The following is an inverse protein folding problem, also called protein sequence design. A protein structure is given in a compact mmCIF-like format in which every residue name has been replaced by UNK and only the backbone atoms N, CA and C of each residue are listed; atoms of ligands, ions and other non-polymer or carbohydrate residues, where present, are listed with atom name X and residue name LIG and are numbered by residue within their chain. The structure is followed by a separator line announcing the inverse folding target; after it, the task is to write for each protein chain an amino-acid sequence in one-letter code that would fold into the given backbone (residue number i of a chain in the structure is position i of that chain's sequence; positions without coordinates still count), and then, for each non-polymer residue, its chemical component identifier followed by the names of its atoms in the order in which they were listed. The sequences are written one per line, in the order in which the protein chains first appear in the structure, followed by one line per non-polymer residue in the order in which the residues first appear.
data_IF_769951001587
#
_entry.id   IF_769951001587
#
_cell.length_a   1.000
_cell.length_b   1.000
_cell.length_c   1.000
_cell.angle_alpha   90.00
_cell.angle_beta   90.00
_cell.angle_gamma   90.00
#
_symmetry.space_group_name_H-M   'P 1'
#
loop_
_entity.id
_entity.type
_entity.pdbx_description
1 polymer ?
#
# COMPACT_ATOMS: atom_id res chain seq x y z
N UNK A 1 1.06 6.91 -1.41
CA UNK A 1 -0.02 7.54 -1.95
C UNK A 1 0.15 9.32 -1.21
N UNK A 2 -0.60 10.23 -1.72
CA UNK A 2 -0.72 11.46 -2.17
C UNK A 2 -2.57 11.68 -1.37
N UNK A 3 -3.61 11.00 -1.75
CA UNK A 3 -4.70 10.78 -1.28
C UNK A 3 -5.27 9.37 -0.92
N UNK A 4 -4.55 9.24 0.31
CA UNK A 4 -5.18 8.15 1.16
C UNK A 4 -5.92 7.43 1.25
N UNK A 5 -7.11 8.11 1.38
CA UNK A 5 -8.72 8.01 2.00
C UNK A 5 -9.33 8.31 0.09
N UNK A 6 -9.12 8.49 -0.52
CA UNK A 6 -9.65 7.99 -2.13
C UNK A 6 -8.75 6.89 -2.74
N UNK A 7 -7.95 6.71 -2.77
CA UNK A 7 -7.15 4.95 -2.79
C UNK A 7 -8.11 4.06 -1.74
N UNK A 8 -7.72 4.15 -0.41
CA UNK A 8 -9.05 3.28 0.24
C UNK A 8 -10.39 3.15 -0.26
N UNK A 9 -11.01 3.92 -0.80
CA UNK A 9 -12.95 4.31 -0.85
C UNK A 9 -12.24 3.48 -2.78
N UNK A 10 -11.49 4.04 -3.35
CA UNK A 10 -11.52 3.08 -5.14
C UNK A 10 -11.51 1.69 -4.38
N UNK A 11 -10.61 1.45 -3.49
CA UNK A 11 -10.47 -0.16 -2.89
C UNK A 11 -11.73 -0.42 -2.55
N UNK A 12 -12.61 -0.22 -1.88
CA UNK A 12 -13.62 -0.22 -1.18
C UNK A 12 -14.89 -0.50 -2.13
N UNK A 13 -14.52 0.25 -3.18
CA UNK A 13 -15.80 0.18 -4.37
C UNK A 13 -15.33 -1.24 -4.92
N UNK A 14 -14.24 -1.36 -5.83
CA UNK A 14 -13.47 -2.37 -6.09
C UNK A 14 -14.06 -3.84 -5.59
N UNK A 15 -14.15 -3.77 -4.18
CA UNK A 15 -14.56 -4.68 -3.12
C UNK A 15 -15.84 -5.25 -2.42
N UNK A 16 -16.41 -4.16 -3.41
CA UNK A 16 -18.26 -3.61 -3.07
C UNK A 16 -18.13 -3.75 -1.29
N UNK A 17 -17.53 -2.75 -0.83
CA UNK A 17 -17.22 -2.42 0.70
C UNK A 17 -17.09 -1.08 0.64
N UNK A 18 -18.18 -0.32 0.58
CA UNK A 18 -18.43 1.28 0.94
C UNK A 18 -18.16 1.79 2.24
N UNK A 19 -17.89 1.03 3.15
CA UNK A 19 -17.50 1.81 4.34
C UNK A 19 -15.51 1.64 4.72
N UNK A 20 -14.93 1.05 3.82
CA UNK A 20 -13.46 1.14 3.68
C UNK A 20 -12.77 2.29 3.74
N UNK A 21 -12.06 2.54 4.71
CA UNK A 21 -11.19 3.69 4.83
C UNK A 21 -9.51 3.29 4.78
N UNK A 22 -8.97 4.38 4.70
CA UNK A 22 -7.71 4.22 4.73
C UNK A 22 -7.37 3.04 6.06
N UNK A 23 -7.50 3.65 7.10
CA UNK A 23 -7.12 2.95 8.52
C UNK A 23 -7.13 1.44 8.41
N UNK A 24 -8.51 0.67 8.20
CA UNK A 24 -8.54 -0.28 7.23
C UNK A 24 -8.15 -1.07 6.47
N UNK A 25 -7.45 -0.33 5.11
CA UNK A 25 -6.37 -0.66 4.19
C UNK A 25 -4.97 -1.03 4.49
N UNK A 26 -5.03 -0.06 5.60
CA UNK A 26 -3.60 -0.41 5.98
C UNK A 26 -3.81 -1.26 7.12
N UNK A 27 -4.25 -1.91 7.63
CA UNK A 27 -4.40 -2.59 8.51
C UNK A 27 -3.84 -4.50 7.08
N UNK A 28 -4.27 -4.40 6.20
CA UNK A 28 -3.90 -5.21 5.42
C UNK A 28 -2.80 -4.68 4.62
N UNK A 29 -2.45 -3.63 4.25
CA UNK A 29 -0.97 -3.42 3.98
C UNK A 29 0.10 -4.01 4.63
N UNK A 30 -0.07 -3.75 6.24
CA UNK A 30 1.00 -4.53 6.93
C UNK A 30 1.15 -5.90 7.12
N UNK A 31 0.09 -6.70 7.35
CA UNK A 31 -0.47 -7.86 6.67
C UNK A 31 0.52 -8.28 5.24
N UNK A 32 0.36 -7.78 4.37
CA UNK A 32 1.30 -7.61 3.13
C UNK A 32 2.68 -7.34 3.28
N UNK A 33 2.75 -6.09 3.91
CA UNK A 33 4.77 -6.33 4.27
C UNK A 33 4.83 -7.58 4.81
N UNK A 34 4.40 -8.24 5.78
CA UNK A 34 4.75 -9.13 7.18
C UNK A 34 4.66 -10.25 5.58
N UNK A 35 3.82 -10.57 4.70
CA UNK A 35 4.24 -12.10 3.71
C UNK A 35 4.74 -11.47 2.72
N UNK A 36 5.62 -10.40 2.58
CA UNK A 36 6.62 -10.13 1.57
C UNK A 36 6.12 -9.45 0.21
N UNK A 37 5.03 -9.11 0.45
CA UNK A 37 4.47 -8.34 -0.72
C UNK A 37 4.38 -6.57 -0.75
N UNK A 38 5.25 -6.42 0.27
CA UNK A 38 5.66 -5.19 0.91
C UNK A 38 6.85 -5.01 0.97
N UNK A 39 8.43 -4.78 0.25
CA UNK A 39 9.48 -4.42 0.88
C UNK A 39 9.55 -2.84 2.14
N UNK A 40 10.44 -2.57 2.73
CA UNK A 40 10.97 -1.83 3.83
C UNK A 40 11.21 -0.34 2.81
N UNK A 41 11.25 0.69 2.92
CA UNK A 41 11.34 1.84 2.25
C UNK A 41 12.77 1.95 2.41
N UNK A 42 13.93 2.91 1.82
CA UNK A 42 15.11 3.32 2.34
C UNK A 42 14.79 4.69 3.30
N UNK A 43 15.11 4.49 4.67
CA UNK A 43 15.19 5.62 5.41
C UNK A 43 16.66 6.93 5.18
N UNK A 44 17.03 6.65 3.94
CA UNK A 44 17.82 7.62 3.59
C UNK A 44 17.67 9.25 2.86
N UNK A 45 16.36 9.67 3.40
CA UNK A 45 15.89 10.67 3.55
C UNK A 45 15.20 11.82 2.07
N UNK A 46 15.55 10.50 1.12
CA UNK A 46 14.66 10.55 -0.41
C UNK A 46 13.05 10.29 -0.33
N UNK A 47 12.71 9.80 0.99
CA UNK A 47 11.26 9.37 0.54
C UNK A 47 10.60 9.90 1.88
N UNK A 48 9.33 10.26 1.70
CA UNK A 48 8.39 10.43 2.42
C UNK A 48 8.24 9.58 3.64
N UNK A 49 8.35 9.53 5.34
CA UNK A 49 8.09 9.32 6.44
C UNK A 49 6.92 8.30 6.65
N UNK A 50 5.50 8.68 5.89
CA UNK A 50 4.32 8.32 5.94
C UNK A 50 3.88 8.00 4.55
N UNK A 51 3.19 6.93 4.57
CA UNK A 51 2.11 6.80 3.01
C UNK A 51 2.78 6.06 2.35
N UNK A 52 4.31 6.09 2.36
CA UNK A 52 5.11 5.54 1.52
C UNK A 52 5.39 4.01 1.29
N UNK A 53 5.13 3.46 0.03
CA UNK A 53 5.35 1.71 0.09
C UNK A 53 6.35 1.46 -1.18
N UNK A 54 6.94 0.78 -0.72
CA UNK A 54 7.58 -0.58 -2.12
C UNK A 54 7.87 -1.52 -1.93
N UNK A 55 6.93 -2.15 -3.39
CA UNK A 55 6.95 -3.73 -3.70
C UNK A 55 8.12 -4.26 -3.17
N UNK A 56 7.67 -5.47 -2.64
CA UNK A 56 8.63 -6.56 -2.21
C UNK A 56 8.87 -7.53 -3.16
N UNK A 57 9.67 -8.67 -2.71
CA UNK A 57 10.20 -9.47 -3.55
C UNK A 57 8.57 -10.49 -4.57
N UNK A 58 7.74 -10.85 -3.81
CA UNK A 58 6.50 -11.39 -4.07
C UNK A 58 5.83 -10.77 -4.78
N UNK A 59 5.71 -9.47 -5.10
CA UNK A 59 5.21 -8.16 -6.30
C UNK A 59 5.97 -8.75 -7.18
N UNK A 60 4.73 -8.78 -8.71
CA UNK A 60 5.47 -8.76 -9.73
C UNK A 60 4.20 -8.43 -10.76
N UNK A 61 4.83 -7.94 -11.92
CA UNK A 61 4.21 -7.19 -12.54
C UNK A 61 4.21 -5.76 -12.51
N UNK A 62 5.15 -5.02 -11.69
CA UNK A 62 5.51 -3.92 -11.24
C UNK A 62 6.64 -2.89 -11.82
N UNK A 63 7.59 -4.05 -12.08
CA UNK A 63 8.98 -2.95 -13.12
C UNK A 63 8.45 -3.58 -14.43
N UNK A 64 8.92 -2.11 -15.34
CA UNK A 64 9.09 -2.19 -16.74
C UNK A 64 9.63 -3.35 -17.30
N UNK A 65 10.22 -3.81 -18.57
CA UNK A 65 10.08 -5.27 -18.69
C UNK A 65 11.64 -4.57 -18.82
#
# INVERSE_FOLDING_TARGET
FVQSEAVAQMWGRKKNNTSMTYEKLSRAMRFCRSAGYFADVPKNGKFPKKLCFRFGQKAHGWKDL
#
